data_IF_349267803301
#
_entry.id   IF_349267803301
#
_cell.length_a   1.000
_cell.length_b   1.000
_cell.length_c   1.000
_cell.angle_alpha   90.00
_cell.angle_beta   90.00
_cell.angle_gamma   90.00
#
_symmetry.space_group_name_H-M   'P 1'
#
loop_
_entity.id
_entity.type
_entity.pdbx_description
1 polymer ?
#
# COMPACT_ATOMS: atom_id res chain seq x y z
N UNK A 1 39.92 -28.44 -25.27
CA UNK A 1 40.64 -27.89 -24.20
C UNK A 1 40.08 -27.82 -22.81
N UNK A 2 40.36 -28.19 -21.56
CA UNK A 2 39.46 -28.22 -20.25
C UNK A 2 39.61 -26.70 -20.02
N UNK A 3 38.40 -26.48 -19.66
CA UNK A 3 38.10 -24.67 -19.06
C UNK A 3 38.81 -25.13 -17.50
N UNK A 4 39.57 -23.79 -17.21
CA UNK A 4 40.35 -23.71 -15.86
C UNK A 4 39.71 -24.27 -14.80
N UNK A 5 39.51 -24.73 -13.37
CA UNK A 5 39.26 -25.06 -12.57
C UNK A 5 39.51 -23.74 -11.90
N UNK A 6 38.02 -23.29 -11.24
CA UNK A 6 38.23 -22.07 -10.17
C UNK A 6 38.92 -22.21 -9.01
N UNK A 7 39.98 -21.45 -9.12
CA UNK A 7 41.08 -21.58 -7.62
C UNK A 7 39.98 -21.13 -6.78
N UNK A 8 40.62 -21.96 -5.29
CA UNK A 8 39.92 -21.92 -4.08
C UNK A 8 39.84 -20.78 -3.25
N UNK A 9 40.47 -19.90 -3.78
CA UNK A 9 40.47 -18.29 -3.40
C UNK A 9 38.97 -17.57 -3.91
N UNK A 10 38.96 -17.82 -5.25
CA UNK A 10 37.74 -17.52 -6.14
C UNK A 10 36.81 -17.92 -5.92
N UNK A 11 36.67 -19.40 -5.30
CA UNK A 11 35.04 -19.92 -5.05
C UNK A 11 34.96 -19.20 -3.58
N UNK A 12 36.23 -19.22 -2.83
CA UNK A 12 35.47 -18.58 -1.44
C UNK A 12 35.21 -16.80 -1.67
N UNK A 13 35.77 -16.33 -2.44
CA UNK A 13 35.30 -14.89 -2.76
C UNK A 13 33.81 -14.73 -2.94
N UNK A 14 33.40 -15.72 -4.17
CA UNK A 14 32.29 -16.06 -4.64
C UNK A 14 31.20 -16.59 -3.56
N UNK A 15 31.60 -16.87 -2.49
CA UNK A 15 30.53 -17.72 -1.59
C UNK A 15 30.25 -16.43 -0.90
N UNK A 16 31.45 -15.61 -0.24
CA UNK A 16 31.17 -14.35 0.90
C UNK A 16 30.65 -13.70 -0.06
N UNK A 17 30.74 -13.29 -1.32
CA UNK A 17 30.19 -12.21 -1.88
C UNK A 17 28.14 -12.58 -2.17
N UNK A 18 27.92 -14.25 -1.82
CA UNK A 18 26.64 -14.92 -2.36
C UNK A 18 26.42 -14.62 -0.47
N UNK A 19 26.85 -14.42 -0.12
CA UNK A 19 26.57 -14.62 1.48
C UNK A 19 26.24 -13.08 2.02
N UNK A 20 26.85 -12.08 1.65
CA UNK A 20 27.03 -10.55 1.57
C UNK A 20 25.67 -10.41 1.05
N UNK A 21 25.09 -10.81 -0.29
CA UNK A 21 23.87 -10.40 -0.94
C UNK A 21 23.07 -10.95 -0.39
N UNK A 22 22.74 -12.23 0.15
CA UNK A 22 21.72 -12.58 0.90
C UNK A 22 21.63 -12.03 2.18
N UNK A 23 22.79 -11.20 2.59
CA UNK A 23 22.23 -10.72 4.38
C UNK A 23 22.32 -9.58 3.78
N UNK A 24 22.10 -8.78 2.77
CA UNK A 24 21.58 -7.32 2.32
C UNK A 24 20.36 -7.44 1.81
N UNK A 25 20.18 -8.21 1.34
CA UNK A 25 18.32 -8.77 0.68
C UNK A 25 18.14 -8.95 1.91
N UNK A 26 18.36 -9.71 3.00
CA UNK A 26 17.81 -10.09 4.59
C UNK A 26 17.35 -8.53 5.50
N UNK A 27 17.98 -7.72 4.85
CA UNK A 27 17.81 -6.40 5.74
C UNK A 27 17.09 -5.25 4.95
N UNK A 28 17.08 -5.51 3.21
CA UNK A 28 16.27 -4.83 2.84
C UNK A 28 14.72 -4.45 3.31
N UNK A 29 14.26 -3.75 3.58
CA UNK A 29 12.85 -3.49 4.18
C UNK A 29 12.12 -3.46 2.72
N UNK A 30 10.59 -4.18 2.68
CA UNK A 30 10.15 -4.31 2.04
C UNK A 30 8.58 -3.50 2.06
N UNK A 31 8.35 -2.96 1.02
CA UNK A 31 6.34 -2.09 1.56
C UNK A 31 5.84 -2.55 0.27
N UNK A 32 4.74 -2.88 0.74
CA UNK A 32 3.62 -3.11 -0.45
C UNK A 32 2.78 -1.95 -0.70
N UNK A 33 2.83 -0.81 -1.38
CA UNK A 33 1.55 -0.13 -1.63
C UNK A 33 0.33 -0.13 -2.71
N UNK A 34 -0.67 -0.47 -2.18
CA UNK A 34 -1.93 -0.03 -3.03
C UNK A 34 -2.44 0.82 -3.76
N UNK A 35 -2.75 1.60 -4.40
CA UNK A 35 -3.13 2.50 -5.25
C UNK A 35 -1.99 3.34 -5.60
N UNK A 36 -0.88 2.72 -6.10
CA UNK A 36 0.49 3.02 -6.18
C UNK A 36 0.26 3.94 -7.20
N UNK A 37 -0.56 4.24 -8.30
CA UNK A 37 -0.43 5.17 -9.43
C UNK A 37 -1.16 6.53 -9.00
N UNK A 38 -1.55 6.25 -7.61
CA UNK A 38 -2.43 7.59 -6.88
C UNK A 38 -1.07 8.65 -6.93
N UNK A 39 -1.54 9.65 -6.24
CA UNK A 39 -1.39 10.48 -6.36
C UNK A 39 -0.04 10.43 -4.73
N UNK A 40 -1.13 10.09 -3.61
CA UNK A 40 -0.21 9.68 -2.51
C UNK A 40 0.77 8.18 -2.45
N UNK A 41 -0.14 7.45 -3.58
CA UNK A 41 0.74 6.20 -4.11
C UNK A 41 1.78 6.63 -4.38
N UNK A 42 2.48 7.48 -5.33
CA UNK A 42 3.64 7.85 -6.17
C UNK A 42 4.69 8.65 -5.20
N UNK A 43 4.12 9.47 -4.36
CA UNK A 43 4.60 10.31 -3.37
C UNK A 43 5.45 9.35 -2.32
N UNK A 44 4.64 8.31 -1.94
CA UNK A 44 5.11 6.97 -1.21
C UNK A 44 6.25 6.78 -1.10
N UNK A 45 6.29 6.00 -2.24
CA UNK A 45 6.96 4.90 -3.57
C UNK A 45 8.50 5.71 -3.31
N UNK A 46 8.49 6.96 -4.08
CA UNK A 46 9.17 7.91 -4.70
C UNK A 46 10.45 7.63 -3.12
N UNK A 47 9.38 8.39 -1.81
CA UNK A 47 9.80 9.01 -0.64
C UNK A 47 10.74 7.35 -0.04
N UNK A 48 10.10 6.07 -0.79
CA UNK A 48 10.37 5.17 0.23
C UNK A 48 11.84 4.55 -0.29
N UNK A 49 12.15 4.45 -1.87
CA UNK A 49 12.61 3.99 -3.01
C UNK A 49 14.19 5.01 -2.68
N UNK A 50 14.14 6.20 -2.76
CA UNK A 50 15.46 7.00 -1.82
C UNK A 50 16.10 6.82 -0.69
N UNK A 51 15.45 6.18 -0.01
CA UNK A 51 15.71 5.38 1.58
C UNK A 51 16.51 3.67 1.19
N UNK A 52 16.29 3.62 0.27
CA UNK A 52 16.93 2.01 -0.28
C UNK A 52 15.41 1.22 0.25
N UNK A 53 14.69 1.24 0.73
CA UNK A 53 13.61 0.49 0.59
C UNK A 53 12.99 -0.21 -0.92
N UNK A 54 12.96 -1.74 -0.57
CA UNK A 54 12.03 -2.19 -2.16
C UNK A 54 10.49 -1.85 -1.81
N UNK A 55 9.96 -1.46 -2.92
CA UNK A 55 8.82 -0.66 -3.23
C UNK A 55 8.06 -2.00 -4.27
N UNK A 56 6.90 -2.60 -3.47
CA UNK A 56 5.69 -3.05 -4.32
C UNK A 56 4.93 -2.62 -4.56
N UNK A 57 4.28 -2.15 -6.04
CA UNK A 57 3.32 -1.40 -6.11
C UNK A 57 1.92 -2.54 -6.62
N UNK A 58 0.65 -2.40 -6.06
CA UNK A 58 -0.56 -3.02 -6.13
C UNK A 58 -1.18 -1.81 -6.99
N UNK A 59 -1.92 -2.02 -8.35
CA UNK A 59 -2.83 -1.21 -8.99
C UNK A 59 -3.61 -1.84 -9.71
N UNK A 60 -5.00 -1.55 -9.82
CA UNK A 60 -6.08 -2.30 -11.04
C UNK A 60 -5.03 -1.88 -12.23
N UNK A 61 -5.17 -2.67 -13.25
CA UNK A 61 -4.76 -2.84 -14.60
C UNK A 61 -5.08 -1.33 -15.43
N UNK A 62 -6.93 -0.94 -15.46
CA UNK A 62 -6.93 0.26 -15.86
C UNK A 62 -6.14 1.52 -15.58
N UNK A 63 -5.48 1.60 -14.40
CA UNK A 63 -4.83 3.10 -13.87
C UNK A 63 -3.28 2.63 -13.96
N UNK A 64 -2.77 1.37 -14.19
CA UNK A 64 -1.49 1.16 -14.91
C UNK A 64 -1.35 1.93 -16.12
N UNK A 65 -2.35 1.41 -17.24
CA UNK A 65 -2.03 1.97 -18.43
C UNK A 65 -2.43 3.47 -18.68
N UNK A 66 -2.67 4.06 -17.50
CA UNK A 66 -3.06 5.81 -18.15
C UNK A 66 -1.84 6.44 -17.53
N UNK A 67 -1.12 6.34 -17.54
CA UNK A 67 -0.02 7.56 -17.00
C UNK A 67 1.69 7.06 -17.03
N UNK A 68 2.90 7.79 -16.07
CA UNK A 68 3.93 7.30 -16.02
C UNK A 68 3.79 6.35 -15.09
N UNK A 69 4.92 5.43 -15.02
CA UNK A 69 5.60 4.26 -14.40
C UNK A 69 5.34 4.58 -12.68
N UNK A 70 5.11 4.28 -11.84
CA UNK A 70 4.46 4.42 -10.75
C UNK A 70 6.33 4.47 -9.87
N UNK A 71 6.59 5.40 -8.80
CA UNK A 71 7.91 4.87 -8.75
C UNK A 71 7.49 3.08 -8.05
N UNK A 72 7.89 2.40 -8.39
CA UNK A 72 8.19 0.79 -7.20
C UNK A 72 9.27 0.05 -7.88
N UNK A 73 9.65 -0.61 -7.29
CA UNK A 73 10.37 -1.36 -8.14
C UNK A 73 9.66 -2.86 -8.90
N UNK A 74 8.87 -2.98 -8.52
CA UNK A 74 7.58 -3.66 -9.16
C UNK A 74 6.17 -3.45 -8.74
N UNK A 75 5.30 -3.50 -10.16
CA UNK A 75 4.08 -3.28 -10.19
C UNK A 75 3.55 -4.57 -10.23
N UNK A 76 2.26 -4.92 -9.35
CA UNK A 76 1.69 -5.89 -9.72
C UNK A 76 0.34 -5.15 -9.81
N UNK A 77 -0.22 -6.05 -11.32
CA UNK A 77 -1.56 -5.54 -11.19
C UNK A 77 -2.81 -6.62 -11.34
N UNK A 78 -3.45 -5.61 -10.46
CA UNK A 78 -4.32 -6.93 -9.46
C UNK A 78 -6.12 -5.70 -9.21
N UNK A 79 -6.97 -6.49 -9.26
CA UNK A 79 -8.35 -6.08 -8.48
C UNK A 79 -8.42 -6.35 -7.34
N UNK A 80 -8.03 -5.06 -6.68
CA UNK A 80 -8.40 -5.66 -5.14
C UNK A 80 -9.82 -5.51 -4.35
N UNK A 81 -10.57 -5.55 -5.27
CA UNK A 81 -12.19 -6.06 -5.12
C UNK A 81 -11.95 -7.33 -4.96
N UNK A 82 -10.93 -8.26 -5.66
CA UNK A 82 -11.33 -9.50 -5.39
C UNK A 82 -10.02 -10.23 -4.50
N UNK A 83 -9.87 -11.11 -3.92
CA UNK A 83 -8.98 -12.02 -3.16
C UNK A 83 -7.46 -11.56 -3.59
N UNK A 84 -6.38 -10.96 -2.87
CA UNK A 84 -5.32 -10.99 -3.91
C UNK A 84 -4.55 -12.49 -3.78
N UNK A 85 -3.85 -12.74 -5.44
CA UNK A 85 -3.19 -13.79 -5.39
C UNK A 85 -2.18 -14.33 -4.09
N UNK A 86 -1.72 -15.71 -3.75
CA UNK A 86 -0.92 -16.19 -2.78
C UNK A 86 0.66 -15.90 -3.13
N UNK A 87 0.91 -14.87 -2.18
CA UNK A 87 2.26 -14.69 -2.14
C UNK A 87 3.03 -13.22 -3.02
N UNK A 88 1.35 -12.55 -3.23
CA UNK A 88 1.64 -10.95 -3.43
C UNK A 88 2.48 -9.85 -2.56
N UNK A 89 2.26 -10.57 -1.27
CA UNK A 89 2.58 -9.34 -0.08
C UNK A 89 3.68 -10.43 0.79
N UNK A 90 4.40 -11.92 0.08
CA UNK A 90 4.88 -11.93 1.07
C UNK A 90 6.14 -11.51 1.22
N UNK A 91 6.53 -11.98 2.51
CA UNK A 91 7.92 -10.67 2.89
C UNK A 91 8.07 -9.37 2.63
N UNK A 92 6.74 -8.76 2.86
CA UNK A 92 6.32 -7.71 3.54
C UNK A 92 6.64 -7.01 4.84
N UNK A 93 7.18 -6.21 5.13
CA UNK A 93 7.46 -5.25 5.95
C UNK A 93 6.07 -4.51 6.71
N UNK A 94 5.53 -4.29 5.59
CA UNK A 94 4.53 -3.10 5.60
C UNK A 94 3.28 -3.42 4.31
N UNK A 95 2.16 -2.86 4.75
CA UNK A 95 1.39 -2.78 3.54
C UNK A 95 0.76 -1.68 3.86
N UNK A 96 0.95 -0.63 2.91
CA UNK A 96 0.13 0.69 2.87
C UNK A 96 -0.79 0.72 1.81
N UNK A 97 -2.25 0.84 2.45
CA UNK A 97 -3.01 0.72 1.15
C UNK A 97 -3.59 2.20 1.05
N UNK A 98 -3.92 2.57 -0.27
CA UNK A 98 -4.41 3.76 -0.08
C UNK A 98 -5.29 3.53 -1.61
N UNK A 99 -5.14 2.20 -1.86
CA UNK A 99 -6.39 1.83 -3.21
C UNK A 99 -7.69 2.38 -2.58
N UNK A 100 -9.00 2.77 -3.21
CA UNK A 100 -10.27 3.59 -3.19
C UNK A 100 -10.66 3.27 -4.10
N UNK A 101 -12.25 3.24 -4.84
CA UNK A 101 -13.32 3.71 -5.24
C UNK A 101 -13.20 5.20 -4.80
N UNK A 102 -13.14 6.03 -5.91
CA UNK A 102 -13.35 7.17 -5.19
C UNK A 102 -14.43 7.97 -6.63
N UNK A 103 -15.74 7.90 -6.51
CA UNK A 103 -16.70 8.46 -7.30
C UNK A 103 -17.30 9.51 -7.10
N UNK A 104 -16.69 10.26 -6.04
CA UNK A 104 -16.91 11.75 -5.38
C UNK A 104 -17.18 12.47 -6.70
N UNK A 105 -18.46 13.42 -6.38
CA UNK A 105 -19.18 12.98 -5.89
C UNK A 105 -20.50 12.88 -5.98
N UNK A 106 -21.15 11.81 -6.76
CA UNK A 106 -21.84 11.23 -7.26
C UNK A 106 -21.86 9.68 -6.62
N UNK A 107 -20.93 9.23 -5.40
CA UNK A 107 -20.85 8.09 -5.68
C UNK A 107 -22.19 6.73 -5.14
N UNK A 108 -22.57 6.15 -6.04
CA UNK A 108 -23.78 5.26 -5.73
C UNK A 108 -23.33 3.90 -4.16
N UNK A 109 -24.16 3.25 -3.93
CA UNK A 109 -23.96 1.99 -3.01
C UNK A 109 -22.70 0.89 -3.10
N UNK A 110 -22.85 0.69 -4.38
CA UNK A 110 -22.05 -0.06 -5.31
C UNK A 110 -20.74 0.10 -5.43
N UNK A 111 -20.26 1.57 -5.61
CA UNK A 111 -18.94 2.35 -5.99
C UNK A 111 -18.27 2.82 -4.61
N UNK A 112 -19.29 2.55 -3.75
CA UNK A 112 -18.81 3.34 -2.15
C UNK A 112 -18.44 1.77 -1.25
N UNK A 113 -19.16 0.76 -1.55
CA UNK A 113 -18.55 -0.73 -0.75
C UNK A 113 -17.83 -1.41 -1.48
N UNK A 114 -17.38 -0.78 -2.91
CA UNK A 114 -16.09 -1.25 -3.36
C UNK A 114 -14.74 -0.90 -2.96
N UNK A 115 -14.62 0.32 -1.77
CA UNK A 115 -13.56 0.43 -1.32
C UNK A 115 -13.43 -0.34 0.49
N UNK A 116 -14.40 -0.88 0.59
CA UNK A 116 -14.68 -1.77 1.80
C UNK A 116 -13.84 -2.97 1.08
N UNK A 117 -14.30 -3.70 0.07
CA UNK A 117 -13.70 -4.49 -0.52
C UNK A 117 -12.22 -4.85 -0.50
N UNK A 118 -11.58 -3.78 -1.41
CA UNK A 118 -10.29 -3.31 -1.06
C UNK A 118 -9.64 -3.74 -0.24
N UNK A 119 -10.14 -2.60 0.96
CA UNK A 119 -9.43 -2.66 2.37
C UNK A 119 -9.78 -4.12 3.25
N UNK A 120 -10.90 -4.74 2.99
CA UNK A 120 -10.80 -6.39 3.51
C UNK A 120 -10.11 -7.55 2.71
N UNK A 121 -10.10 -7.31 1.73
CA UNK A 121 -9.60 -8.16 0.92
C UNK A 121 -7.92 -8.16 1.80
N UNK A 122 -7.36 -7.17 0.92
CA UNK A 122 -5.75 -6.50 1.66
C UNK A 122 -5.30 -7.09 2.78
N UNK A 123 -5.95 -6.47 3.91
CA UNK A 123 -5.97 -6.67 4.85
C UNK A 123 -5.72 -8.44 5.43
N UNK A 124 -7.14 -8.94 4.99
CA UNK A 124 -7.16 -10.82 5.01
C UNK A 124 -5.52 -11.04 4.20
N UNK A 125 -5.20 -10.59 3.08
CA UNK A 125 -4.10 -10.99 2.40
C UNK A 125 -2.39 -11.05 3.16
N UNK A 126 -3.10 -9.65 3.97
CA UNK A 126 -1.63 -8.98 4.79
C UNK A 126 -1.61 -10.00 6.03
N UNK A 127 -2.51 -10.39 6.62
CA UNK A 127 -2.73 -11.19 7.95
C UNK A 127 -2.66 -13.07 7.54
N UNK A 128 -2.79 -13.51 6.74
CA UNK A 128 -2.45 -14.44 6.08
C UNK A 128 -0.64 -14.92 5.62
N UNK A 129 -0.33 -13.31 4.99
CA UNK A 129 1.31 -13.02 4.56
C UNK A 129 2.14 -13.17 5.77
N UNK A 130 1.18 -13.14 7.09
CA UNK A 130 1.97 -12.38 8.33
C UNK A 130 2.60 -11.03 8.03
N UNK A 131 1.99 -10.05 7.43
CA UNK A 131 2.94 -8.81 7.50
C UNK A 131 2.53 -7.97 8.59
N UNK A 132 3.80 -7.74 9.43
CA UNK A 132 3.68 -7.27 10.80
C UNK A 132 2.88 -5.78 10.94
N UNK A 133 2.73 -5.35 9.88
CA UNK A 133 2.10 -3.96 10.10
C UNK A 133 1.15 -3.49 8.75
N UNK A 134 0.14 -3.11 9.22
CA UNK A 134 -1.38 -2.52 7.73
C UNK A 134 -1.57 -1.50 8.55
N UNK A 135 -1.02 -0.05 7.28
CA UNK A 135 -1.42 0.83 7.53
C UNK A 135 -2.75 1.55 6.59
N UNK A 136 -3.80 1.40 7.03
CA UNK A 136 -5.10 1.76 6.01
C UNK A 136 -5.06 3.46 6.06
N UNK A 137 -4.94 4.41 4.53
CA UNK A 137 -5.28 5.68 4.60
C UNK A 137 -6.34 5.68 4.83
N UNK A 138 -7.42 6.78 5.78
CA UNK A 138 -8.90 6.80 6.68
C UNK A 138 -8.70 7.79 5.81
N UNK A 139 -10.36 8.78 6.27
CA UNK A 139 -10.80 9.91 6.14
C UNK A 139 -10.79 11.18 7.21
N UNK A 140 -10.86 12.20 7.34
CA UNK A 140 -11.39 13.00 7.98
C UNK A 140 -12.28 13.43 7.88
N UNK A 141 -13.35 12.91 6.87
CA UNK A 141 -14.62 12.89 7.08
C UNK A 141 -15.43 11.51 8.11
N UNK A 142 -14.49 10.47 8.01
CA UNK A 142 -15.18 9.58 9.81
C UNK A 142 -15.24 10.79 11.06
N UNK A 143 -14.29 11.55 10.86
CA UNK A 143 -14.46 12.87 12.12
C UNK A 143 -15.97 13.62 12.00
N UNK A 144 -15.81 13.58 10.86
CA UNK A 144 -16.76 14.70 10.28
C UNK A 144 -18.22 15.58 11.53
N UNK A 145 -18.50 14.27 11.60
CA UNK A 145 -19.73 15.05 13.14
C UNK A 145 -19.31 16.18 13.89
N UNK A 146 -18.24 15.96 14.39
CA UNK A 146 -17.39 16.93 15.01
C UNK A 146 -17.80 18.16 14.54
N UNK A 147 -17.32 18.51 13.03
CA UNK A 147 -17.67 19.75 12.54
C UNK A 147 -18.47 20.77 13.20
N UNK A 148 -19.64 19.97 13.19
CA UNK A 148 -21.07 20.41 13.27
C UNK A 148 -21.35 21.17 14.90
N UNK A 149 -20.60 20.38 16.09
CA UNK A 149 -20.49 20.54 17.13
C UNK A 149 -19.31 21.30 17.72
N UNK A 150 -19.93 22.72 17.96
CA UNK A 150 -19.09 24.00 18.32
C UNK A 150 -18.51 23.79 19.78
N UNK A 151 -19.38 23.06 20.20
CA UNK A 151 -19.20 22.81 21.48
C UNK A 151 -17.59 21.99 21.85
N UNK A 152 -17.32 21.12 21.15
CA UNK A 152 -16.56 20.14 21.26
C UNK A 152 -14.84 20.18 21.06
N UNK A 153 -14.81 21.67 20.47
CA UNK A 153 -13.42 22.01 20.35
C UNK A 153 -12.62 21.32 19.13
N UNK A 154 -11.54 21.03 19.62
CA UNK A 154 -10.46 20.34 18.90
C UNK A 154 -10.55 18.71 18.78
N UNK A 155 -10.76 17.95 17.98
CA UNK A 155 -10.79 16.47 17.65
C UNK A 155 -9.26 15.98 18.19
N UNK A 156 -9.40 15.00 19.23
CA UNK A 156 -8.19 14.34 19.36
C UNK A 156 -8.07 12.80 18.86
N UNK A 157 -6.61 12.20 19.30
CA UNK A 157 -6.63 11.10 18.23
C UNK A 157 -7.57 9.73 19.24
N UNK A 158 -7.70 10.07 20.70
CA UNK A 158 -9.03 9.23 21.55
C UNK A 158 -10.02 9.49 21.20
N UNK A 159 -10.35 10.23 20.60
CA UNK A 159 -12.43 10.81 20.05
C UNK A 159 -12.72 9.72 19.10
N UNK A 160 -14.06 9.13 19.46
CA UNK A 160 -14.68 7.79 19.13
C UNK A 160 -14.84 8.44 17.95
N UNK A 161 -15.21 7.65 16.44
CA UNK A 161 -15.19 8.00 14.91
C UNK A 161 -17.10 8.72 15.21
N UNK A 162 -16.92 9.93 14.64
CA UNK A 162 -18.42 10.06 14.47
C UNK A 162 -18.12 10.64 13.29
N UNK A 163 -19.36 10.04 12.00
CA UNK A 163 -19.12 10.08 10.22
C UNK A 163 -20.00 11.58 10.34
N UNK A 164 -19.70 12.72 9.88
CA UNK A 164 -20.50 14.03 9.67
C UNK A 164 -21.75 13.47 8.71
N UNK A 165 -22.77 14.32 8.45
CA UNK A 165 -23.63 14.28 7.50
C UNK A 165 -22.62 14.31 6.07
N UNK A 166 -23.51 14.25 5.18
CA UNK A 166 -23.26 14.71 3.70
C UNK A 166 -22.55 16.11 3.16
N UNK A 167 -21.63 16.16 2.84
CA UNK A 167 -21.67 17.59 2.97
C UNK A 167 -22.17 18.78 2.05
N UNK A 168 -23.38 17.42 1.12
CA UNK A 168 -24.42 18.07 0.09
C UNK A 168 -25.66 18.02 0.74
N UNK A 169 -26.37 17.65 1.54
CA UNK A 169 -27.41 17.25 2.39
C UNK A 169 -27.81 18.78 2.17
N UNK A 170 -28.93 18.90 1.49
CA UNK A 170 -29.78 20.49 1.83
C UNK A 170 -29.75 20.73 3.46
N UNK A 171 -29.48 21.82 3.72
CA UNK A 171 -29.20 22.24 5.39
C UNK A 171 -30.40 21.87 5.53
N UNK A 172 -31.36 21.30 7.00
CA UNK A 172 -32.35 20.93 7.57
C UNK A 172 -32.37 22.69 7.83
N UNK A 173 -33.97 23.19 7.44
CA UNK A 173 -34.46 23.81 7.80
C UNK A 173 -34.75 24.61 9.05
#
# INVERSE_FOLDING_TARGET
>A
MPSPKPTLLAAAAAAAAAAWRLHKQKQQRRVVITGCCGNLGRKLGAYLQERGVEVVGIEHPDYCAKGSEPPCDCVVQADAQRPLAAGVLAGADAVVHFSAVNPYPNADWAESSGSMDHAFNVALAAADAGVPRFILASSNHVMGGYKDDRRHGTVKPSDAPRAGTALNGPDPA
#
